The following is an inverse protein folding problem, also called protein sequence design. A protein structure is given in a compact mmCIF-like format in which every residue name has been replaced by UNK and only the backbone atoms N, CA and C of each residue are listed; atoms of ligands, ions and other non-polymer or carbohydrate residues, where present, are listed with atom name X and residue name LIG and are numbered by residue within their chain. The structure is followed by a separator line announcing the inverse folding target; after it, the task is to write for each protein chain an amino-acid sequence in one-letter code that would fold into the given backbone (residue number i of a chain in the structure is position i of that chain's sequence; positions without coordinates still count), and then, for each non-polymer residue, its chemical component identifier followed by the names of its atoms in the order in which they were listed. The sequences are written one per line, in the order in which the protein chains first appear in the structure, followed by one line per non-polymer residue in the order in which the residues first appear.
data_IF_283578000074
#
_entry.id   IF_283578000074
#
_cell.length_a   1.000
_cell.length_b   1.000
_cell.length_c   1.000
_cell.angle_alpha   90.00
_cell.angle_beta   90.00
_cell.angle_gamma   90.00
#
_symmetry.space_group_name_H-M   'P 1'
#
loop_
_entity.id
_entity.type
_entity.pdbx_description
1 polymer ?
#
# COMPACT_ATOMS: atom_id res chain seq x y z
N UNK A 1 5.49 19.38 -30.07
CA UNK A 1 5.31 18.66 -29.86
C UNK A 1 5.36 17.79 -28.56
N UNK A 2 5.42 17.68 -27.67
CA UNK A 2 5.39 16.83 -26.92
C UNK A 2 5.39 17.66 -25.25
N UNK A 3 4.04 18.20 -25.48
CA UNK A 3 3.47 18.45 -23.99
C UNK A 3 3.31 17.61 -22.95
N UNK A 4 2.99 16.52 -23.86
CA UNK A 4 2.23 15.36 -22.72
C UNK A 4 3.69 14.66 -22.16
N UNK A 5 4.96 14.80 -22.08
CA UNK A 5 6.02 14.27 -21.05
C UNK A 5 6.46 15.16 -20.25
N UNK A 6 5.67 16.45 -20.19
CA UNK A 6 5.50 17.32 -18.63
C UNK A 6 4.63 16.62 -17.75
N UNK A 7 3.59 16.44 -18.63
CA UNK A 7 2.48 16.24 -17.57
C UNK A 7 2.40 14.78 -16.89
N UNK A 8 3.43 13.88 -17.58
CA UNK A 8 3.77 12.83 -17.14
C UNK A 8 4.24 12.60 -15.81
N UNK A 9 5.82 13.91 -16.39
CA UNK A 9 6.88 14.06 -15.08
C UNK A 9 6.20 14.72 -13.96
N UNK A 10 4.93 15.61 -14.02
CA UNK A 10 4.43 15.99 -13.03
C UNK A 10 4.09 14.83 -12.03
N UNK A 11 3.33 14.05 -12.92
CA UNK A 11 2.23 12.96 -11.83
C UNK A 11 3.28 12.22 -11.47
N UNK A 12 4.06 11.81 -12.22
CA UNK A 12 4.91 10.73 -11.36
C UNK A 12 5.50 11.73 -10.23
N UNK A 13 5.90 12.76 -10.47
CA UNK A 13 6.64 13.26 -9.28
C UNK A 13 5.64 13.56 -7.90
N UNK A 14 4.62 13.79 -8.04
CA UNK A 14 2.95 13.42 -7.13
C UNK A 14 3.07 12.05 -6.46
N UNK A 15 3.46 10.91 -7.37
CA UNK A 15 2.92 9.98 -6.97
C UNK A 15 4.49 9.51 -6.02
N UNK A 16 5.72 9.97 -6.32
CA UNK A 16 6.72 9.51 -5.92
C UNK A 16 6.39 10.26 -4.72
N UNK A 17 5.74 11.85 -4.58
CA UNK A 17 6.13 12.41 -3.12
C UNK A 17 4.76 11.62 -1.99
N UNK A 18 3.91 10.95 -2.58
CA UNK A 18 3.09 10.55 -2.36
C UNK A 18 3.88 9.48 -1.24
N UNK A 19 4.35 8.64 -1.72
CA UNK A 19 4.85 7.47 -1.97
C UNK A 19 5.88 7.52 0.22
N UNK A 20 7.09 8.80 -0.92
CA UNK A 20 7.61 9.23 0.63
C UNK A 20 7.13 9.65 1.89
N UNK A 21 5.72 10.10 1.28
CA UNK A 21 5.10 10.73 2.91
C UNK A 21 5.15 8.63 3.79
N UNK A 22 4.07 8.27 3.04
CA UNK A 22 3.76 6.80 3.64
C UNK A 22 5.42 5.89 4.27
N UNK A 23 6.46 6.48 4.06
CA UNK A 23 7.41 5.90 4.39
C UNK A 23 8.58 6.73 4.80
N UNK A 24 8.03 7.36 5.92
CA UNK A 24 8.63 7.94 6.90
C UNK A 24 9.47 7.62 7.69
N UNK A 25 10.58 7.34 8.14
CA UNK A 25 11.60 7.50 8.92
C UNK A 25 11.93 7.72 10.13
N UNK A 26 11.84 7.28 11.68
CA UNK A 26 12.59 8.02 12.60
C UNK A 26 14.13 8.05 12.62
N UNK A 27 14.11 9.13 13.46
CA UNK A 27 16.07 9.02 13.58
C UNK A 27 17.30 8.28 13.54
N UNK A 28 16.13 6.89 13.87
CA UNK A 28 17.05 5.57 13.48
C UNK A 28 16.87 4.74 12.89
N UNK A 29 15.85 5.25 11.72
CA UNK A 29 15.85 4.69 10.50
C UNK A 29 14.62 3.62 10.76
N UNK A 30 13.63 3.50 11.38
CA UNK A 30 12.57 2.55 11.42
C UNK A 30 11.24 3.54 10.91
N UNK A 31 10.52 2.67 9.95
CA UNK A 31 9.26 3.12 9.57
C UNK A 31 8.93 3.68 10.73
N UNK A 32 7.95 4.80 10.55
CA UNK A 32 7.19 5.58 11.28
C UNK A 32 5.87 5.63 10.81
N UNK A 33 5.72 5.18 9.37
CA UNK A 33 4.91 5.46 8.06
C UNK A 33 3.17 5.81 8.40
N UNK A 34 2.72 6.42 7.76
CA UNK A 34 1.27 6.49 8.14
C UNK A 34 0.34 5.90 7.13
N UNK A 35 -0.55 5.49 7.88
CA UNK A 35 -1.68 4.10 7.28
C UNK A 35 -1.51 4.59 5.73
N UNK A 36 -1.71 3.91 4.91
CA UNK A 36 -2.27 3.78 3.83
C UNK A 36 -3.88 4.22 3.70
N UNK A 37 -4.31 4.02 4.67
CA UNK A 37 -6.29 4.57 5.00
C UNK A 37 -6.26 5.78 4.34
N UNK A 38 -5.41 6.62 5.03
CA UNK A 38 -4.95 7.88 5.07
C UNK A 38 -5.70 8.82 3.51
N UNK A 39 -4.56 8.12 2.77
CA UNK A 39 -4.25 8.22 1.38
C UNK A 39 -4.98 7.38 0.53
N UNK A 40 -5.46 6.14 0.55
CA UNK A 40 -6.34 5.49 -0.03
C UNK A 40 -7.88 6.57 -0.42
N UNK A 41 -8.24 5.79 -1.83
CA UNK A 41 -9.17 6.23 -2.70
C UNK A 41 -10.50 5.92 -1.67
N UNK A 42 -11.79 6.76 -1.61
CA UNK A 42 -12.81 6.46 -0.78
C UNK A 42 -13.27 5.35 -1.25
N UNK A 43 -13.26 4.30 -2.36
CA UNK A 43 -13.63 3.23 -2.78
C UNK A 43 -12.82 2.23 -1.93
N UNK A 44 -11.44 2.44 -2.02
CA UNK A 44 -10.67 1.72 -1.45
C UNK A 44 -10.70 1.59 -0.33
N UNK A 45 -10.69 2.68 0.42
CA UNK A 45 -10.73 3.03 1.88
C UNK A 45 -12.33 1.99 2.56
N UNK A 46 -13.28 2.25 1.97
CA UNK A 46 -14.37 1.75 1.81
C UNK A 46 -14.69 0.08 1.67
N UNK A 47 -13.40 -0.86 0.91
CA UNK A 47 -13.81 -1.81 0.88
C UNK A 47 -12.62 -2.28 2.09
N UNK A 48 -11.29 -1.04 2.30
CA UNK A 48 -10.57 -2.17 3.68
C UNK A 48 -11.53 -1.77 5.07
N UNK A 49 -12.58 -1.25 5.05
CA UNK A 49 -13.24 -0.74 6.44
C UNK A 49 -14.34 -2.52 6.56
N UNK A 50 -14.65 -2.82 5.52
CA UNK A 50 -15.30 -3.72 5.48
C UNK A 50 -15.16 -5.05 5.56
N UNK A 51 -13.65 -5.04 4.96
CA UNK A 51 -13.26 -6.59 5.34
C UNK A 51 -12.53 -6.78 6.45
N UNK A 52 -12.22 -5.51 7.25
CA UNK A 52 -12.03 -5.38 8.63
C UNK A 52 -12.81 -6.05 9.74
N UNK A 53 -14.27 -5.12 9.32
CA UNK A 53 -15.39 -5.80 9.93
C UNK A 53 -15.57 -7.45 10.17
N UNK A 54 -15.36 -7.91 8.86
CA UNK A 54 -15.24 -9.63 8.44
C UNK A 54 -13.78 -10.00 9.44
N UNK A 55 -13.21 -9.69 9.39
CA UNK A 55 -11.76 -10.49 9.24
C UNK A 55 -11.99 -10.19 11.23
N UNK A 56 -12.27 -9.33 12.01
CA UNK A 56 -12.67 -9.02 13.61
C UNK A 56 -13.64 -10.25 13.96
N UNK A 57 -14.87 -10.17 12.71
CA UNK A 57 -15.62 -10.89 13.37
C UNK A 57 -15.22 -12.92 13.60
N UNK A 58 -14.24 -12.66 12.36
CA UNK A 58 -14.10 -13.94 12.31
C UNK A 58 -13.02 -14.17 13.52
N UNK A 59 -12.01 -13.50 13.65
CA UNK A 59 -11.35 -13.86 14.88
C UNK A 59 -12.06 -14.25 16.31
N UNK A 60 -12.25 -12.78 16.66
CA UNK A 60 -13.56 -13.29 18.04
C UNK A 60 -14.33 -14.94 17.81
N UNK A 61 -15.07 -15.08 16.37
CA UNK A 61 -15.55 -16.19 17.05
C UNK A 61 -14.56 -17.61 16.89
N UNK A 62 -13.45 -17.50 16.49
CA UNK A 62 -12.60 -18.83 15.74
C UNK A 62 -11.59 -18.83 16.78
N UNK A 63 -11.08 -17.77 17.33
CA UNK A 63 -9.92 -17.09 17.82
C UNK A 63 -8.43 -17.30 17.20
N UNK A 64 -8.64 -17.88 15.90
CA UNK A 64 -7.77 -17.83 15.04
C UNK A 64 -7.28 -16.38 14.33
N UNK A 65 -6.00 -15.92 13.71
CA UNK A 65 -5.52 -14.56 13.16
C UNK A 65 -6.05 -15.07 11.88
N UNK A 66 -6.58 -13.87 11.08
CA UNK A 66 -6.16 -13.83 9.60
C UNK A 66 -5.47 -13.42 8.72
N UNK A 67 -4.94 -14.65 8.52
CA UNK A 67 -3.19 -14.18 8.28
C UNK A 67 -3.38 -13.17 6.88
N UNK A 68 -4.73 -12.84 6.16
CA UNK A 68 -4.70 -11.84 4.99
C UNK A 68 -4.59 -10.69 5.65
N UNK A 69 -5.01 -10.41 7.18
CA UNK A 69 -5.34 -8.85 7.76
C UNK A 69 -2.83 -8.41 7.76
N UNK A 70 -2.22 -9.29 7.92
CA UNK A 70 -1.47 -8.95 8.29
C UNK A 70 -0.38 -8.34 6.92
N UNK A 71 -0.63 -8.75 5.71
CA UNK A 71 -0.44 -8.76 4.07
C UNK A 71 -0.58 -7.13 3.83
N UNK A 72 -1.63 -6.40 4.31
CA UNK A 72 -1.52 -5.16 4.83
C UNK A 72 -1.01 -3.68 5.36
N UNK A 73 -0.23 -4.42 6.33
CA UNK A 73 0.74 -4.11 7.26
C UNK A 73 2.46 -4.30 6.56
N UNK A 74 2.12 -5.25 5.85
CA UNK A 74 3.66 -5.69 5.08
C UNK A 74 4.61 -4.31 4.61
N UNK A 75 3.55 -3.96 3.93
CA UNK A 75 3.77 -2.66 3.10
C UNK A 75 4.68 -1.85 3.21
N UNK A 76 5.66 -1.92 4.61
CA UNK A 76 6.18 -1.21 5.82
C UNK A 76 7.19 -1.72 6.66
N UNK A 77 7.51 -2.77 6.37
CA UNK A 77 8.13 -4.33 6.85
C UNK A 77 7.92 -4.51 8.29
N UNK A 78 8.51 -4.92 9.22
CA UNK A 78 7.81 -5.82 10.38
C UNK A 78 7.91 -4.91 11.36
N UNK A 79 7.89 -3.26 11.13
CA UNK A 79 8.49 -2.50 12.40
C UNK A 79 9.36 -2.74 13.57
N UNK A 80 10.32 -4.04 12.85
CA UNK A 80 11.56 -4.16 14.10
C UNK A 80 12.45 -4.17 13.38
N UNK A 81 12.57 -3.82 12.00
CA UNK A 81 13.78 -3.54 11.44
C UNK A 81 14.27 -2.51 11.02
N UNK A 82 15.40 -1.87 10.83
CA UNK A 82 15.11 -0.54 9.97
C UNK A 82 15.18 -0.64 8.83
N UNK A 83 14.51 -0.04 8.05
CA UNK A 83 14.50 0.55 6.61
C UNK A 83 15.81 0.59 5.95
N UNK A 84 15.95 0.15 4.69
CA UNK A 84 17.17 0.62 3.85
C UNK A 84 16.99 0.46 2.75
N UNK A 85 17.99 1.31 1.42
CA UNK A 85 18.04 1.03 0.22
C UNK A 85 16.78 1.41 -0.75
N UNK A 86 15.79 2.14 0.18
CA UNK A 86 14.27 2.54 -0.32
C UNK A 86 14.67 3.12 -1.79
N UNK A 87 13.85 2.54 -2.86
CA UNK A 87 13.79 3.07 -3.86
C UNK A 87 12.25 3.16 -4.33
N UNK A 88 12.09 4.35 -5.01
CA UNK A 88 10.66 4.39 -5.64
C UNK A 88 11.06 4.52 -7.26
N UNK A 89 10.06 4.29 -7.96
CA UNK A 89 10.65 4.28 -9.20
C UNK A 89 9.18 4.04 -10.14
N UNK A 90 8.87 5.66 -10.83
CA UNK A 90 7.36 5.37 -10.98
C UNK A 90 7.55 4.35 -12.39
N UNK A 91 6.03 3.56 -12.67
CA UNK A 91 6.00 2.34 -13.99
C UNK A 91 4.92 3.36 -14.61
N UNK A 92 4.93 2.21 -15.94
CA UNK A 92 3.83 2.74 -16.85
C UNK A 92 2.15 2.57 -16.31
N UNK A 93 1.41 4.01 -16.58
CA UNK A 93 0.39 3.79 -15.56
C UNK A 93 0.24 4.06 -14.79
N UNK A 94 -0.49 3.62 -13.71
CA UNK A 94 -0.39 4.26 -12.07
C UNK A 94 0.60 3.54 -11.47
N UNK A 95 0.95 2.96 -11.93
CA UNK A 95 1.95 2.14 -10.72
C UNK A 95 3.12 2.75 -10.62
N UNK A 96 3.37 2.54 -9.49
CA UNK A 96 4.38 2.80 -8.43
C UNK A 96 5.49 1.96 -7.67
N UNK A 97 6.30 1.15 -8.31
CA UNK A 97 7.28 0.35 -7.84
C UNK A 97 7.84 1.06 -6.13
N UNK A 98 8.20 -0.31 -5.42
CA UNK A 98 8.88 0.28 -4.14
C UNK A 98 9.41 -0.69 -4.03
N UNK A 99 10.99 -0.71 -3.61
CA UNK A 99 11.82 -1.72 -3.30
C UNK A 99 12.11 -0.83 -2.24
N UNK A 100 12.27 -2.02 -1.23
CA UNK A 100 13.58 -1.37 0.29
C UNK A 100 13.50 -3.26 0.89
N UNK A 101 14.64 -2.90 1.89
CA UNK A 101 15.42 -3.77 2.71
C UNK A 101 14.92 -3.78 4.07
N UNK A 102 14.78 -4.60 4.57
CA UNK A 102 13.64 -4.80 5.60
C UNK A 102 15.03 -6.10 6.56
N UNK A 103 15.85 -5.61 7.21
CA UNK A 103 17.05 -6.33 7.90
C UNK A 103 17.23 -7.38 6.45
N UNK A 104 17.59 -8.73 6.43
CA UNK A 104 17.68 -9.57 5.28
C UNK A 104 16.37 -9.59 4.55
N UNK A 105 15.38 -9.11 4.74
CA UNK A 105 14.57 -9.09 3.69
C UNK A 105 14.02 -8.10 2.79
N UNK A 106 14.22 -8.80 1.38
CA UNK A 106 13.47 -7.63 0.66
C UNK A 106 12.05 -7.39 0.16
N UNK A 107 12.06 -6.61 0.20
CA UNK A 107 10.52 -6.03 0.00
C UNK A 107 10.22 -5.52 -1.47
N UNK A 108 9.15 -5.76 -2.54
CA UNK A 108 9.16 -5.52 -3.42
C UNK A 108 7.21 -4.99 -3.72
N UNK A 109 6.69 -3.88 -4.02
CA UNK A 109 5.57 -3.07 -3.95
C UNK A 109 5.06 -3.00 -4.79
N UNK A 110 4.11 -2.52 -5.34
CA UNK A 110 3.52 -1.71 -6.42
C UNK A 110 2.21 -1.17 -5.96
N UNK A 111 2.56 0.25 -5.67
CA UNK A 111 0.95 0.87 -5.46
C UNK A 111 0.53 1.45 -6.67
N UNK A 112 -0.96 1.46 -7.12
CA UNK A 112 -2.21 2.21 -7.91
C UNK A 112 -2.03 3.32 -7.17
N UNK A 113 -1.22 4.38 -7.82
CA UNK A 113 -2.09 5.56 -7.74
C UNK A 113 -2.88 6.46 -8.79
N UNK A 114 -3.51 7.49 -8.44
CA UNK A 114 -4.01 7.76 -9.56
C UNK A 114 -4.02 9.40 -8.80
N UNK A 115 -3.43 10.86 -9.61
CA UNK A 115 -3.83 12.01 -9.59
C UNK A 115 -4.95 12.75 -10.15
N UNK A 116 -5.28 13.52 -9.53
CA UNK A 116 -6.31 14.84 -10.19
C UNK A 116 -5.33 16.14 -9.70
N UNK A 117 -5.67 17.29 -10.22
CA UNK A 117 -4.70 18.36 -10.60
C UNK A 117 -4.34 18.72 -9.14
N UNK A 118 -4.64 17.98 -7.71
CA UNK A 118 -3.84 18.81 -6.71
C UNK A 118 -3.69 17.62 -5.29
N UNK A 119 -4.24 16.43 -6.02
CA UNK A 119 -4.52 15.07 -4.92
C UNK A 119 -3.86 13.91 -5.65
N UNK A 120 -3.39 12.89 -4.83
CA UNK A 120 -3.27 11.57 -5.29
C UNK A 120 -3.85 10.94 -4.33
N UNK A 121 -4.41 9.36 -4.78
CA UNK A 121 -5.21 8.45 -4.00
C UNK A 121 -4.47 7.07 -4.15
N UNK A 122 -4.45 6.44 -3.87
CA UNK A 122 -4.34 4.90 -3.38
C UNK A 122 -5.29 4.13 -4.12
N UNK A 123 -5.15 3.70 -5.21
CA UNK A 123 -6.54 2.55 -5.73
C UNK A 123 -6.20 1.07 -5.33
N UNK A 124 -5.07 0.58 -5.10
CA UNK A 124 -4.66 -0.80 -5.08
C UNK A 124 -2.97 -0.61 -4.29
N UNK A 125 -3.38 -1.75 -3.88
CA UNK A 125 -0.96 -2.11 -3.00
C UNK A 125 -1.05 -3.61 -4.09
N UNK A 126 -0.12 -4.04 -4.19
CA UNK A 126 0.21 -5.17 -5.01
C UNK A 126 1.38 -5.34 -4.05
N UNK A 127 1.28 -6.70 -3.91
CA UNK A 127 2.42 -7.08 -2.81
C UNK A 127 2.87 -8.57 -3.29
N UNK A 128 3.68 -8.85 -3.81
CA UNK A 128 4.57 -10.09 -4.54
C UNK A 128 3.52 -10.21 -5.40
N UNK A 129 2.63 -9.61 -6.56
CA UNK A 129 2.24 -9.89 -7.41
C UNK A 129 0.34 -10.12 -6.98
N UNK A 130 -0.19 -9.98 -5.79
CA UNK A 130 -1.45 -9.96 -5.23
C UNK A 130 -1.80 -8.92 -4.80
N UNK A 131 -2.87 -8.14 -5.69
CA UNK A 131 -3.42 -7.24 -5.15
C UNK A 131 -4.17 -7.44 -4.02
N UNK A 132 -4.32 -6.13 -3.23
CA UNK A 132 -4.40 -6.37 -1.52
C UNK A 132 -6.29 -6.06 -2.15
N UNK A 133 -6.77 -5.08 -2.68
CA UNK A 133 -7.93 -4.97 -2.58
C UNK A 133 -8.72 -5.87 -3.22
N UNK A 134 -8.05 -6.64 -4.45
CA UNK A 134 -8.78 -8.13 -4.47
C UNK A 134 -9.02 -9.27 -3.60
N UNK A 135 -7.99 -9.15 -2.81
CA UNK A 135 -8.13 -9.75 -1.77
C UNK A 135 -8.97 -9.70 -0.72
N UNK A 136 -9.23 -8.32 -0.49
CA UNK A 136 -10.35 -8.00 0.74
C UNK A 136 -11.74 -7.79 -0.04
N UNK A 137 -11.71 -7.82 -1.02
CA UNK A 137 -13.01 -7.77 -1.90
C UNK A 137 -13.44 -10.01 -2.30
N UNK A 138 -12.51 -10.80 -1.82
CA UNK A 138 -12.76 -11.83 -1.84
C UNK A 138 -13.27 -12.31 -0.12
N UNK A 139 -13.18 -11.58 0.57
CA UNK A 139 -12.97 -11.73 2.49
C UNK A 139 -14.49 -11.31 2.11
N UNK A 140 -15.00 -10.06 1.45
CA UNK A 140 -16.29 -9.59 1.93
C UNK A 140 -16.98 -10.38 1.09
N UNK A 141 -17.04 -10.97 -0.08
CA UNK A 141 -18.23 -11.75 -0.75
C UNK A 141 -18.04 -13.17 -0.28
N UNK A 142 -16.71 -13.70 0.48
CA UNK A 142 -17.08 -14.90 0.96
C UNK A 142 -17.51 -14.89 2.09
N UNK A 143 -16.76 -13.93 3.02
CA UNK A 143 -17.15 -13.83 4.66
C UNK A 143 -16.14 -14.70 4.79
N UNK A 144 -15.10 -14.86 4.79
CA UNK A 144 -14.01 -15.97 5.29
C UNK A 144 -12.44 -15.37 4.94
N UNK A 145 -11.95 -15.66 5.43
CA UNK A 145 -10.31 -15.12 5.63
C UNK A 145 -9.68 -16.72 4.38
N UNK A 146 -10.62 -17.16 4.03
CA UNK A 146 -9.59 -18.64 2.77
C UNK A 146 -9.33 -17.89 1.47
#
# INVERSE_FOLDING_TARGET
MVPSLSFADGSDAAKINLVKKLYKTDKQGYANGETYSKYAAPEFKNIIKQAYRIIDGIERRTGDTCDMAEHYDQGFGNGDSKISKLKITPLSGNLVQVTFSDGSLKNNLKYDISCTSNRCVINDIINDGRSIRKQYQKIISSKSCD
#
